data_IF_425291312394
#
_entry.id   IF_425291312394
#
_cell.length_a   1.000
_cell.length_b   1.000
_cell.length_c   1.000
_cell.angle_alpha   90.00
_cell.angle_beta   90.00
_cell.angle_gamma   90.00
#
_symmetry.space_group_name_H-M   'P 1'
#
loop_
_entity.id
_entity.type
_entity.pdbx_description
1 polymer ?
#
# COMPACT_ATOMS: atom_id res chain seq x y z
N UNK A 1 -16.76 5.82 -12.96
CA UNK A 1 -16.59 6.78 -11.26
C UNK A 1 -15.29 5.99 -11.33
N UNK A 2 -14.15 6.26 -10.98
CA UNK A 2 -13.19 5.57 -10.62
C UNK A 2 -13.22 5.53 -8.93
N UNK A 3 -13.07 4.20 -8.34
CA UNK A 3 -12.92 3.77 -6.70
C UNK A 3 -11.75 3.06 -6.38
N UNK A 4 -11.14 3.66 -5.32
CA UNK A 4 -9.60 3.04 -4.69
C UNK A 4 -10.11 2.49 -3.35
N UNK A 5 -9.65 1.36 -3.00
CA UNK A 5 -9.86 1.11 -1.81
C UNK A 5 -8.68 0.78 -1.27
N UNK A 6 -8.39 1.06 0.03
CA UNK A 6 -7.45 1.16 1.14
C UNK A 6 -7.08 -0.91 1.44
N UNK A 7 -6.18 -1.38 1.29
CA UNK A 7 -5.68 -3.05 1.24
C UNK A 7 -4.40 -2.87 2.78
N UNK A 8 -4.66 -3.16 3.12
CA UNK A 8 -3.65 -4.16 4.44
C UNK A 8 -2.61 -5.24 3.87
N UNK A 9 -3.81 -6.09 3.58
CA UNK A 9 -3.27 -6.99 3.52
C UNK A 9 -3.31 -7.59 1.69
N UNK A 10 -2.75 -8.76 1.31
CA UNK A 10 -3.26 -9.23 -0.01
C UNK A 10 -4.48 -10.16 -0.25
N UNK A 11 -5.23 -10.55 0.67
CA UNK A 11 -6.59 -10.75 0.89
C UNK A 11 -7.59 -9.48 0.63
N UNK A 12 -6.82 -8.49 1.53
CA UNK A 12 -7.85 -7.41 1.11
C UNK A 12 -8.03 -6.70 -0.51
N UNK A 13 -6.31 -6.59 -0.31
CA UNK A 13 -6.41 -5.96 -2.61
C UNK A 13 -7.44 -6.89 -3.00
N UNK A 14 -7.07 -8.04 -3.22
CA UNK A 14 -8.07 -9.29 -3.85
C UNK A 14 -9.42 -9.18 -3.51
N UNK A 15 -9.86 -8.94 -2.30
CA UNK A 15 -11.24 -9.01 -2.00
C UNK A 15 -11.63 -7.44 -2.62
N UNK A 16 -11.04 -6.60 -2.77
CA UNK A 16 -11.53 -5.02 -3.34
C UNK A 16 -11.56 -5.24 -4.60
N UNK A 17 -10.24 -5.95 -5.66
CA UNK A 17 -10.47 -6.47 -6.28
C UNK A 17 -11.66 -6.98 -7.40
N UNK A 18 -11.62 -7.84 -6.65
CA UNK A 18 -13.37 -9.01 -6.89
C UNK A 18 -14.68 -8.13 -6.51
N UNK A 19 -14.48 -7.11 -5.83
CA UNK A 19 -15.74 -6.54 -5.91
C UNK A 19 -15.70 -5.13 -6.52
N UNK A 20 -14.95 -4.82 -7.41
CA UNK A 20 -15.11 -4.20 -9.01
C UNK A 20 -14.51 -2.94 -8.12
N UNK A 21 -13.42 -3.14 -7.54
CA UNK A 21 -12.90 -1.63 -7.32
C UNK A 21 -11.84 -1.46 -8.04
N UNK A 22 -11.18 0.48 -8.82
CA UNK A 22 -10.90 0.17 -10.17
C UNK A 22 -9.46 0.39 -9.43
N UNK A 23 -8.67 0.59 -8.30
CA UNK A 23 -7.17 0.48 -8.11
C UNK A 23 -7.18 0.37 -6.11
N UNK A 24 -6.14 -0.25 -6.06
CA UNK A 24 -6.16 -0.59 -4.37
C UNK A 24 -4.83 0.60 -3.84
N UNK A 25 -4.74 1.26 -3.14
CA UNK A 25 -3.75 1.51 -2.48
C UNK A 25 -3.30 0.52 -1.24
N UNK A 26 -1.88 0.35 -0.96
CA UNK A 26 -1.64 -0.95 -0.11
C UNK A 26 -0.61 0.17 0.46
N UNK A 27 -1.02 -0.23 2.19
CA UNK A 27 -0.50 0.42 3.35
C UNK A 27 -0.34 -1.02 4.20
N UNK A 28 0.76 -0.29 4.97
CA UNK A 28 0.61 -1.23 6.45
C UNK A 28 0.20 -0.24 7.83
N UNK A 29 -0.17 -0.36 8.60
CA UNK A 29 -0.20 0.57 9.58
C UNK A 29 -1.30 1.15 10.02
N UNK A 30 -2.25 1.24 9.04
CA UNK A 30 -3.85 2.26 8.82
C UNK A 30 -3.92 2.64 9.92
N UNK A 31 -4.12 2.22 11.19
CA UNK A 31 -4.57 2.95 12.18
C UNK A 31 -2.95 4.26 12.37
N UNK A 32 -2.53 4.45 11.87
CA UNK A 32 -1.02 5.74 11.76
C UNK A 32 -1.42 6.23 11.06
N UNK A 33 -2.51 6.35 10.09
CA UNK A 33 -2.76 7.18 8.69
C UNK A 33 -1.98 6.15 7.30
N UNK A 34 -1.47 5.16 7.35
CA UNK A 34 -0.72 4.08 6.45
C UNK A 34 0.45 4.61 6.40
N UNK A 35 1.19 3.66 6.27
CA UNK A 35 2.91 3.56 5.89
C UNK A 35 3.18 2.32 5.28
N UNK A 36 4.44 2.50 4.62
CA UNK A 36 5.23 1.45 3.65
C UNK A 36 4.97 0.30 3.92
N UNK A 37 4.19 -0.38 3.23
CA UNK A 37 4.17 -2.26 3.07
C UNK A 37 5.28 -2.58 3.62
N UNK A 38 5.11 -4.25 3.68
CA UNK A 38 6.25 -5.10 3.56
C UNK A 38 6.25 -5.29 2.15
N UNK A 39 7.89 -5.64 1.42
CA UNK A 39 7.52 -5.94 0.43
C UNK A 39 6.87 -7.77 0.26
N UNK A 40 7.43 -8.26 1.25
CA UNK A 40 6.37 -9.61 1.09
C UNK A 40 5.25 -9.41 0.62
N UNK A 41 3.83 -8.63 1.61
CA UNK A 41 2.85 -8.34 1.00
C UNK A 41 2.61 -8.03 -0.30
N UNK A 42 3.62 -7.30 -1.13
CA UNK A 42 3.66 -7.12 -2.41
C UNK A 42 3.84 -8.26 -3.55
N UNK A 43 5.08 -8.99 -2.95
CA UNK A 43 5.11 -9.99 -3.67
C UNK A 43 3.85 -10.75 -3.49
N UNK A 44 3.35 -11.64 -2.19
CA UNK A 44 2.45 -11.71 -2.09
C UNK A 44 1.07 -11.58 -3.16
N UNK A 45 0.31 -10.13 -3.58
CA UNK A 45 -0.27 -9.71 -4.08
C UNK A 45 0.07 -9.99 -5.75
N UNK A 46 1.37 -9.86 -5.86
CA UNK A 46 1.83 -10.58 -7.63
C UNK A 46 0.96 -11.67 -7.65
N UNK A 47 1.92 -12.49 -6.52
CA UNK A 47 1.71 -14.35 -7.04
C UNK A 47 0.04 -14.24 -7.13
N UNK A 48 -0.38 -13.85 -6.10
CA UNK A 48 -1.84 -14.19 -5.91
C UNK A 48 -2.70 -13.61 -7.80
N UNK A 49 -2.21 -12.97 -8.48
CA UNK A 49 -2.75 -12.13 -9.33
C UNK A 49 -3.85 -11.23 -9.54
N UNK A 50 -3.56 -10.71 -8.30
CA UNK A 50 -4.63 -9.12 -8.01
C UNK A 50 -4.56 -8.21 -9.43
N UNK A 51 -5.81 -8.30 -10.01
CA UNK A 51 -6.20 -7.78 -11.50
C UNK A 51 -5.73 -6.50 -11.86
N UNK A 52 -6.30 -5.70 -10.78
CA UNK A 52 -5.96 -4.24 -10.66
C UNK A 52 -4.74 -3.42 -9.81
N UNK A 53 -5.07 -2.35 -10.73
CA UNK A 53 -3.03 -1.96 -10.32
C UNK A 53 -3.54 -1.74 -8.93
N UNK A 54 -2.01 -1.97 -8.09
CA UNK A 54 -1.59 -1.70 -6.69
C UNK A 54 -0.57 -0.82 -7.06
N UNK A 55 -1.17 0.24 -5.82
CA UNK A 55 -0.02 1.79 -5.45
C UNK A 55 0.12 1.22 -4.26
N UNK A 56 1.42 1.84 -3.79
CA UNK A 56 1.88 1.43 -2.52
C UNK A 56 2.42 2.98 -1.56
N UNK A 57 1.68 3.02 -0.33
CA UNK A 57 2.28 4.00 0.37
C UNK A 57 3.57 4.13 0.27
N UNK A 58 4.13 5.22 0.48
CA UNK A 58 5.84 5.80 0.50
C UNK A 58 5.60 6.38 1.62
N UNK A 59 6.34 5.80 2.82
CA UNK A 59 5.75 6.33 4.17
C UNK A 59 6.31 5.94 5.18
N UNK A 60 7.78 6.45 5.70
CA UNK A 60 8.86 5.33 6.13
C UNK A 60 7.90 5.51 7.99
N UNK A 61 7.57 6.80 8.45
CA UNK A 61 6.88 6.31 9.66
C UNK A 61 5.81 7.49 10.19
N UNK A 62 4.82 7.20 11.06
CA UNK A 62 3.84 8.37 11.10
C UNK A 62 4.31 9.68 11.91
N UNK A 63 3.37 10.40 11.99
CA UNK A 63 3.38 12.05 12.95
C UNK A 63 3.64 12.94 11.30
N UNK A 64 4.04 13.94 11.12
CA UNK A 64 4.56 14.69 10.30
C UNK A 64 5.18 14.31 9.47
N UNK A 65 5.28 15.06 7.99
CA UNK A 65 6.21 14.88 6.78
C UNK A 65 7.25 15.62 6.39
N UNK A 66 7.62 16.27 7.83
CA UNK A 66 9.08 16.41 7.47
C UNK A 66 10.19 15.46 7.50
N UNK A 67 10.72 15.45 6.50
CA UNK A 67 11.49 14.06 6.95
C UNK A 67 13.15 14.70 6.87
N UNK A 68 14.12 13.45 8.02
CA UNK A 68 15.38 13.59 7.73
C UNK A 68 16.02 13.22 6.63
N UNK A 69 17.01 13.53 6.03
CA UNK A 69 17.89 12.96 5.02
C UNK A 69 17.82 11.58 4.92
N UNK A 70 17.64 10.57 6.07
CA UNK A 70 18.11 8.96 6.03
C UNK A 70 16.51 8.69 6.03
N UNK A 71 15.55 8.97 6.36
CA UNK A 71 14.07 8.81 5.68
C UNK A 71 14.26 9.06 4.33
N UNK A 72 14.06 10.01 3.66
CA UNK A 72 14.32 10.22 2.33
C UNK A 72 14.90 9.08 1.44
N UNK A 73 16.29 8.41 2.46
CA UNK A 73 17.31 7.92 1.49
C UNK A 73 16.65 5.88 2.02
N UNK A 74 15.92 6.08 2.76
CA UNK A 74 15.08 4.89 2.91
C UNK A 74 13.91 4.59 1.98
N UNK A 75 13.28 5.86 1.51
CA UNK A 75 11.99 5.75 0.93
C UNK A 75 12.66 5.53 -0.96
N UNK A 76 13.63 5.94 -0.88
CA UNK A 76 13.82 5.80 -2.41
C UNK A 76 15.10 4.75 -2.46
N UNK A 77 15.10 3.72 -1.93
CA UNK A 77 15.36 2.49 -1.94
C UNK A 77 14.79 1.23 -2.69
#
# INVERSE_FOLDING_TARGET
MIVEIVAQSADDALVASWAGASRVELVSALSLGGLTPSLGTLQEIRVRRCEIPVVTMLRPRSGGFAYSPGEIDTMVR
#
